data_IF_140725617479
#
_entry.id   IF_140725617479
#
_cell.length_a   1.000
_cell.length_b   1.000
_cell.length_c   1.000
_cell.angle_alpha   90.00
_cell.angle_beta   90.00
_cell.angle_gamma   90.00
#
_symmetry.space_group_name_H-M   'P 1'
#
loop_
_entity.id
_entity.type
_entity.pdbx_description
1 polymer ?
#
# COMPACT_ATOMS: atom_id res chain seq x y z
N UNK A 1 -1.28 -10.97 7.76
CA UNK A 1 -0.23 -10.56 7.20
C UNK A 1 0.27 -9.57 6.42
N UNK A 2 0.11 -8.24 7.03
CA UNK A 2 0.41 -7.23 6.46
C UNK A 2 1.62 -6.80 6.65
N UNK A 3 1.81 -7.03 8.27
CA UNK A 3 3.41 -6.05 8.87
C UNK A 3 4.65 -6.72 7.39
N UNK A 4 4.50 -7.88 7.35
CA UNK A 4 6.03 -8.28 6.57
C UNK A 4 5.45 -7.90 5.04
N UNK A 5 4.56 -8.01 4.50
CA UNK A 5 4.23 -7.11 3.22
C UNK A 5 4.12 -5.62 3.27
N UNK A 6 3.96 -5.37 4.10
CA UNK A 6 4.01 -3.60 4.09
C UNK A 6 5.42 -3.36 4.26
N UNK A 7 6.10 -4.15 5.25
CA UNK A 7 7.79 -4.17 5.18
C UNK A 7 8.61 -3.89 3.87
N UNK A 8 7.79 -4.82 3.12
CA UNK A 8 8.70 -5.25 1.88
C UNK A 8 8.63 -4.24 1.03
N UNK A 9 6.84 -3.78 1.17
CA UNK A 9 6.68 -2.33 0.24
C UNK A 9 7.04 -1.45 0.42
N UNK A 10 7.09 -0.66 1.50
CA UNK A 10 7.93 0.17 2.13
C UNK A 10 9.06 0.22 2.18
N UNK A 11 10.05 -0.35 1.67
CA UNK A 11 11.33 -0.75 2.11
C UNK A 11 12.51 0.44 1.60
N UNK A 12 11.72 0.75 0.51
CA UNK A 12 12.81 2.07 -0.41
C UNK A 12 11.91 3.41 -0.20
N UNK A 13 10.82 3.55 0.59
CA UNK A 13 9.95 4.59 0.60
C UNK A 13 11.23 5.74 1.40
N UNK A 14 11.32 6.89 0.69
CA UNK A 14 11.71 7.93 1.24
C UNK A 14 11.49 8.58 2.57
N UNK A 15 9.68 8.41 3.07
CA UNK A 15 9.27 8.64 4.30
C UNK A 15 8.19 7.48 4.69
N UNK A 16 9.28 6.32 5.46
CA UNK A 16 9.02 4.78 5.96
C UNK A 16 7.69 4.58 6.39
N UNK A 17 7.43 5.81 7.72
CA UNK A 17 6.63 5.47 8.78
C UNK A 17 5.01 6.21 8.35
N UNK A 18 4.93 7.26 6.97
CA UNK A 18 4.32 7.37 6.38
C UNK A 18 3.39 6.12 5.28
N UNK A 19 4.64 5.80 4.78
CA UNK A 19 4.48 4.56 3.53
C UNK A 19 3.76 3.18 4.32
N UNK A 20 4.27 2.90 5.69
CA UNK A 20 4.14 1.97 6.52
C UNK A 20 2.18 2.01 6.94
N UNK A 21 2.18 3.51 7.23
CA UNK A 21 0.84 3.56 8.02
C UNK A 21 -0.51 3.69 6.69
N UNK A 22 -0.01 4.05 5.47
CA UNK A 22 -1.00 3.81 4.27
C UNK A 22 -0.64 2.24 3.68
N UNK A 23 -0.15 1.96 4.42
CA UNK A 23 -0.47 0.13 3.39
C UNK A 23 -0.75 -0.63 4.48
N UNK A 24 -0.90 -0.18 5.68
CA UNK A 24 -0.88 -0.71 6.98
C UNK A 24 -2.39 -0.76 6.92
N UNK A 25 -3.58 0.07 6.64
CA UNK A 25 -4.78 1.02 6.17
C UNK A 25 -5.25 0.33 4.86
N UNK A 26 -4.22 0.17 3.87
CA UNK A 26 -4.87 -0.61 2.45
C UNK A 26 -5.16 -1.82 3.45
N UNK A 27 -3.85 -2.59 3.47
CA UNK A 27 -3.97 -3.94 3.50
C UNK A 27 -5.16 -4.69 4.59
N UNK A 28 -5.64 -3.98 5.71
CA UNK A 28 -6.77 -4.25 6.46
C UNK A 28 -7.49 -4.27 5.93
N UNK A 29 -8.10 -3.26 4.86
CA UNK A 29 -9.29 -3.16 4.38
C UNK A 29 -8.99 -3.95 3.23
N UNK A 30 -8.09 -3.96 2.23
CA UNK A 30 -8.37 -5.10 0.90
C UNK A 30 -7.49 -6.23 1.54
N UNK A 31 -6.98 -7.16 2.29
CA UNK A 31 -6.13 -7.60 2.56
C UNK A 31 -5.50 -8.30 1.70
N UNK A 32 -5.09 -7.53 0.80
CA UNK A 32 -3.86 -7.62 -0.30
C UNK A 32 -2.57 -6.46 -0.17
N UNK A 33 -1.37 -6.69 -0.63
CA UNK A 33 -0.35 -5.67 -0.44
C UNK A 33 0.29 -6.37 -2.43
N UNK A 34 0.85 -5.32 -3.03
CA UNK A 34 1.04 -5.73 -4.23
C UNK A 34 2.82 -6.29 -3.82
N UNK A 35 3.23 -6.74 -4.88
CA UNK A 35 4.88 -7.01 -4.70
C UNK A 35 5.70 -5.44 -5.19
N UNK A 36 6.67 -5.94 -4.90
CA UNK A 36 7.52 -4.62 -5.21
C UNK A 36 7.90 -3.58 -4.05
N UNK A 37 8.77 -3.18 -4.81
CA UNK A 37 8.69 -1.74 -3.46
C UNK A 37 8.04 0.10 -4.43
N UNK A 38 7.28 -0.51 -5.24
CA UNK A 38 6.73 0.36 -6.77
C UNK A 38 5.98 -0.18 -7.71
N UNK A 39 4.89 0.36 -7.71
CA UNK A 39 4.29 -0.24 -9.36
C UNK A 39 3.43 -1.71 -8.71
N UNK A 40 3.09 -2.48 -9.79
CA UNK A 40 2.16 -3.53 -9.60
C UNK A 40 0.73 -3.46 -8.90
N UNK A 41 0.33 -2.65 -8.83
CA UNK A 41 -0.96 -2.30 -8.18
C UNK A 41 -1.75 -3.37 -8.68
N UNK A 42 -2.11 -3.34 -9.95
CA UNK A 42 -2.98 -4.11 -10.64
C UNK A 42 -2.84 -5.52 -10.20
N UNK A 43 -1.79 -6.21 -9.24
CA UNK A 43 -2.28 -7.39 -8.65
C UNK A 43 -3.09 -7.73 -7.44
N UNK A 44 -3.41 -5.47 -6.86
CA UNK A 44 -4.29 -6.00 -6.14
C UNK A 44 -5.41 -4.74 -6.52
N UNK A 45 -6.50 -5.07 -7.12
CA UNK A 45 -7.27 -4.51 -7.50
C UNK A 45 -7.64 -2.96 -6.38
N UNK A 46 -8.69 -3.80 -5.56
CA UNK A 46 -9.26 -2.75 -4.34
C UNK A 46 -7.96 -1.81 -3.81
N UNK A 47 -6.12 -2.46 -3.45
CA UNK A 47 -5.07 -1.20 -3.29
C UNK A 47 -5.22 -0.28 -4.44
N UNK A 48 -5.27 -1.00 -5.46
CA UNK A 48 -5.04 0.22 -6.57
C UNK A 48 -6.19 1.26 -6.72
N UNK A 49 -7.30 0.73 -6.36
CA UNK A 49 -8.50 1.85 -6.72
C UNK A 49 -8.51 2.93 -5.70
N UNK A 50 -8.29 2.41 -4.45
CA UNK A 50 -8.50 3.03 -2.88
C UNK A 50 -7.87 4.67 -3.15
N UNK A 51 -9.14 5.69 -2.95
CA UNK A 51 -8.44 6.95 -3.37
C UNK A 51 -8.86 7.48 -1.63
N UNK A 52 -8.02 8.54 -1.62
CA UNK A 52 -8.61 9.57 -0.57
C UNK A 52 -9.68 10.10 -0.27
N UNK A 53 -10.09 10.97 0.72
CA UNK A 53 -10.95 11.90 0.31
C UNK A 53 -11.12 12.77 -0.76
N UNK A 54 -9.76 13.68 -1.33
CA UNK A 54 -9.27 13.88 -2.60
C UNK A 54 -9.14 13.67 -3.78
N UNK A 55 -10.02 12.29 -3.55
CA UNK A 55 -9.89 11.22 -5.29
C UNK A 55 -8.50 11.11 -5.47
N UNK A 56 -7.29 11.65 -4.85
CA UNK A 56 -5.68 10.91 -4.90
C UNK A 56 -5.64 9.38 -4.55
N UNK A 57 -4.71 8.43 -5.11
CA UNK A 57 -4.50 7.40 -4.96
C UNK A 57 -3.85 6.87 -3.29
N UNK A 58 -4.56 6.64 -2.73
CA UNK A 58 -4.66 6.38 -0.96
C UNK A 58 -3.26 5.58 -0.81
N UNK A 59 -3.26 4.37 -1.29
CA UNK A 59 -2.17 3.52 -0.73
C UNK A 59 -0.64 3.40 -1.68
N UNK A 60 0.09 3.17 -1.02
CA UNK A 60 1.33 3.35 -1.42
C UNK A 60 1.81 2.51 -2.69
#
# INVERSE_FOLDING_TARGET
MCGLKCGMRCAKAAVKDRCLKYCGICCAECKCVPSGTYGHKDECPCYRDKKSGKGTPKCP
#
